data_IF_794659666751
#
_entry.id   IF_794659666751
#
_cell.length_a   1.000
_cell.length_b   1.000
_cell.length_c   1.000
_cell.angle_alpha   90.00
_cell.angle_beta   90.00
_cell.angle_gamma   90.00
#
_symmetry.space_group_name_H-M   'P 1'
#
loop_
_entity.id
_entity.type
_entity.pdbx_description
1 polymer ?
#
# COMPACT_ATOMS: atom_id res chain seq x y z
N UNK A 1 -12.57 9.02 0.63
CA UNK A 1 -12.60 9.00 -0.75
C UNK A 1 -10.04 8.89 -0.83
N UNK A 2 -9.59 10.05 -0.71
CA UNK A 2 -8.29 10.39 -0.81
C UNK A 2 -7.66 9.45 0.34
N UNK A 3 -7.79 7.99 1.18
CA UNK A 3 -7.05 7.57 1.54
C UNK A 3 -7.05 6.18 0.88
N UNK A 4 -8.06 5.85 0.27
CA UNK A 4 -8.40 4.21 0.11
C UNK A 4 -9.06 4.53 -1.09
N UNK A 5 -8.68 5.15 -2.74
CA UNK A 5 -9.48 4.84 -3.79
C UNK A 5 -9.25 4.16 -4.73
N UNK A 6 -8.42 3.01 -4.27
CA UNK A 6 -8.11 1.73 -4.76
C UNK A 6 -8.90 0.89 -4.13
N UNK A 7 -8.84 1.06 -2.93
CA UNK A 7 -10.21 0.28 -2.54
C UNK A 7 -12.21 0.65 -2.45
N UNK A 8 -11.91 1.65 -2.91
CA UNK A 8 -13.55 2.45 -3.62
C UNK A 8 -13.59 1.49 -4.75
N UNK A 9 -12.37 1.87 -5.30
CA UNK A 9 -12.78 0.88 -6.54
C UNK A 9 -12.98 -0.03 -6.79
N UNK A 10 -12.15 -0.88 -6.52
CA UNK A 10 -12.42 -2.24 -6.13
C UNK A 10 -13.63 -2.90 -5.63
N UNK A 11 -14.43 -1.85 -4.64
CA UNK A 11 -15.24 -2.26 -4.24
C UNK A 11 -16.89 -2.05 -4.94
N UNK A 12 -16.83 -0.29 -6.17
CA UNK A 12 -17.32 -0.08 -6.76
C UNK A 12 -17.32 -1.52 -7.80
N UNK A 13 -16.26 -2.04 -8.46
CA UNK A 13 -16.25 -2.64 -9.37
C UNK A 13 -17.14 -3.99 -8.80
N UNK A 14 -16.98 -4.74 -7.77
CA UNK A 14 -17.47 -5.63 -6.97
C UNK A 14 -19.01 -5.69 -6.93
N UNK A 15 -18.64 -4.46 -6.77
CA UNK A 15 -20.95 -4.33 -6.61
C UNK A 15 -21.24 -4.23 -7.54
N UNK A 16 -20.78 -3.71 -8.64
CA UNK A 16 -21.31 -3.48 -10.08
C UNK A 16 -21.52 -4.69 -10.88
N UNK A 17 -20.48 -5.73 -10.38
CA UNK A 17 -20.39 -7.21 -10.88
C UNK A 17 -21.53 -8.30 -10.16
N UNK A 18 -21.96 -7.65 -9.08
CA UNK A 18 -22.80 -8.13 -8.43
C UNK A 18 -24.48 -7.74 -8.86
N UNK A 19 -24.45 -6.51 -8.77
CA UNK A 19 -25.93 -6.09 -9.71
C UNK A 19 -25.97 -6.53 -10.70
N UNK A 20 -24.70 -6.53 -11.62
CA UNK A 20 -25.45 -7.23 -13.24
C UNK A 20 -25.83 -8.38 -13.07
N UNK A 21 -24.99 -9.49 -11.94
CA UNK A 21 -25.04 -10.80 -12.08
C UNK A 21 -26.91 -10.59 -11.28
N UNK A 22 -27.21 -9.99 -10.33
CA UNK A 22 -28.50 -10.27 -10.07
C UNK A 22 -29.64 -9.62 -10.71
N UNK A 23 -29.15 -8.70 -11.43
CA UNK A 23 -30.12 -8.27 -12.96
C UNK A 23 -30.66 -9.55 -13.93
N UNK A 24 -29.42 -10.43 -13.83
CA UNK A 24 -29.26 -11.60 -15.02
C UNK A 24 -30.24 -12.42 -14.62
N UNK A 25 -30.32 -12.99 -13.39
CA UNK A 25 -30.40 -14.28 -12.49
C UNK A 25 -31.87 -13.36 -11.84
N UNK A 26 -32.45 -12.88 -11.45
CA UNK A 26 -33.42 -12.50 -11.15
C UNK A 26 -34.30 -11.40 -11.89
N UNK A 27 -34.95 -11.41 -12.99
CA UNK A 27 -35.08 -10.44 -14.09
C UNK A 27 -36.64 -9.16 -13.49
N UNK A 28 -37.26 -10.46 -12.43
CA UNK A 28 -38.62 -10.06 -11.32
C UNK A 28 -38.10 -8.94 -10.78
N UNK A 29 -37.36 -9.16 -10.05
CA UNK A 29 -36.46 -8.13 -8.65
C UNK A 29 -35.92 -6.98 -9.45
N UNK A 30 -35.22 -7.24 -10.86
CA UNK A 30 -34.24 -6.21 -11.30
C UNK A 30 -35.77 -5.41 -12.12
N UNK A 31 -36.70 -5.65 -12.60
CA UNK A 31 -37.82 -5.01 -13.10
C UNK A 31 -38.56 -4.12 -12.15
N UNK A 32 -38.64 -4.08 -10.88
CA UNK A 32 -38.86 -3.84 -9.34
C UNK A 32 -38.19 -2.58 -9.33
N UNK A 33 -36.87 -3.05 -8.59
CA UNK A 33 -35.81 -2.28 -7.93
C UNK A 33 -34.98 -1.72 -9.26
N UNK A 34 -34.68 -1.61 -10.43
CA UNK A 34 -33.96 -1.14 -10.82
C UNK A 34 -33.76 0.49 -11.47
N UNK A 35 -35.38 1.03 -11.55
CA UNK A 35 -35.51 2.42 -11.88
C UNK A 35 -34.94 3.38 -10.32
N UNK A 36 -36.04 2.30 -9.24
CA UNK A 36 -35.57 3.19 -8.17
C UNK A 36 -33.59 3.25 -7.55
N UNK A 37 -32.90 1.79 -7.78
CA UNK A 37 -31.57 2.13 -8.02
C UNK A 37 -30.92 2.51 -9.02
N UNK A 38 -31.05 3.30 -10.27
CA UNK A 38 -30.26 3.93 -10.86
C UNK A 38 -30.89 5.43 -10.45
N UNK A 39 -31.99 5.98 -10.16
CA UNK A 39 -32.24 7.27 -9.54
C UNK A 39 -31.29 7.56 -8.60
N UNK A 40 -31.87 6.62 -7.29
CA UNK A 40 -30.76 6.89 -6.36
C UNK A 40 -29.04 6.74 -6.66
N UNK A 41 -28.51 6.03 -7.30
CA UNK A 41 -27.42 5.66 -8.20
C UNK A 41 -26.95 6.99 -8.92
N UNK A 42 -27.49 7.87 -9.28
CA UNK A 42 -26.96 9.15 -10.35
C UNK A 42 -27.55 10.16 -9.41
N UNK A 43 -28.27 10.08 -8.39
CA UNK A 43 -28.20 10.98 -7.17
C UNK A 43 -27.01 11.14 -6.28
N UNK A 44 -26.21 9.85 -6.25
CA UNK A 44 -25.22 9.72 -5.11
C UNK A 44 -24.38 10.22 -5.85
N UNK A 45 -23.98 9.82 -7.46
CA UNK A 45 -22.91 9.61 -8.20
C UNK A 45 -22.68 11.59 -8.43
N UNK A 46 -23.99 12.03 -9.15
CA UNK A 46 -23.97 14.02 -8.92
C UNK A 46 -23.52 14.46 -7.70
N UNK A 47 -23.92 14.37 -6.60
CA UNK A 47 -23.80 14.38 -5.71
C UNK A 47 -22.09 14.51 -5.36
N UNK A 48 -21.76 13.22 -5.07
CA UNK A 48 -20.62 12.79 -4.98
C UNK A 48 -19.34 14.04 -6.03
N UNK A 49 -19.72 14.06 -7.65
CA UNK A 49 -18.86 14.48 -7.97
C UNK A 49 -19.15 15.98 -8.13
N UNK A 50 -20.23 16.48 -8.04
CA UNK A 50 -20.49 17.67 -7.59
C UNK A 50 -19.40 18.36 -6.35
N UNK A 51 -19.08 17.67 -5.00
CA UNK A 51 -18.34 17.79 -3.70
C UNK A 51 -16.79 17.55 -4.16
N UNK A 52 -16.70 16.42 -5.14
CA UNK A 52 -14.87 15.83 -5.18
C UNK A 52 -14.71 16.15 -6.43
N UNK A 53 -15.36 16.85 -7.96
CA UNK A 53 -14.68 17.35 -8.74
C UNK A 53 -13.78 18.20 -8.64
N UNK A 54 -13.54 19.03 -8.10
CA UNK A 54 -12.54 20.32 -7.17
C UNK A 54 -11.18 19.50 -6.89
N UNK A 55 -11.53 18.75 -5.67
CA UNK A 55 -10.18 17.50 -5.05
C UNK A 55 -10.02 16.70 -5.92
N UNK A 56 -10.40 16.02 -6.97
CA UNK A 56 -9.94 14.98 -7.82
C UNK A 56 -9.44 15.52 -9.18
N UNK A 57 -9.75 16.78 -9.42
CA UNK A 57 -9.25 17.46 -10.59
C UNK A 57 -7.96 17.79 -10.39
N UNK A 58 -7.83 18.31 -8.72
CA UNK A 58 -6.54 18.78 -8.54
C UNK A 58 -5.28 17.34 -8.21
N UNK A 59 -6.03 16.03 -7.40
CA UNK A 59 -5.14 14.80 -7.62
C UNK A 59 -4.49 14.23 -8.80
N UNK A 60 -5.38 14.45 -10.02
CA UNK A 60 -5.30 13.38 -10.93
C UNK A 60 -4.19 14.71 -12.04
N UNK A 61 -4.52 16.23 -12.04
CA UNK A 61 -4.58 17.13 -13.34
C UNK A 61 -3.55 18.07 -12.55
N UNK A 62 -3.25 18.40 -11.19
CA UNK A 62 -3.03 19.10 -10.31
C UNK A 62 -1.40 19.49 -10.86
N UNK A 63 -0.08 20.01 -10.20
CA UNK A 63 1.38 20.58 -10.50
C UNK A 63 1.66 18.90 -10.24
N UNK A 64 1.76 18.25 -8.77
CA UNK A 64 2.28 17.16 -9.07
C UNK A 64 1.61 15.52 -8.76
N UNK A 65 0.36 15.89 -9.77
CA UNK A 65 -0.11 14.51 -10.94
C UNK A 65 0.59 13.80 -11.43
N UNK A 66 0.42 12.67 -11.42
CA UNK A 66 0.94 11.92 -12.02
C UNK A 66 -0.13 10.68 -12.76
N UNK A 67 -0.07 10.95 -14.16
CA UNK A 67 -0.93 9.83 -15.12
C UNK A 67 -0.39 8.46 -15.42
N UNK A 68 0.47 8.35 -14.54
CA UNK A 68 0.88 6.90 -15.33
C UNK A 68 1.44 5.92 -13.86
N UNK A 69 1.11 5.05 -14.00
CA UNK A 69 1.41 3.96 -12.90
C UNK A 69 2.65 3.65 -12.51
N UNK A 70 2.89 3.84 -11.10
CA UNK A 70 4.16 4.00 -11.03
C UNK A 70 4.51 2.27 -11.15
N UNK A 71 4.06 1.62 -10.94
CA UNK A 71 4.09 -0.14 -10.38
C UNK A 71 3.72 -0.84 -11.86
N UNK A 72 4.26 -1.65 -12.16
CA UNK A 72 4.27 -2.64 -13.26
C UNK A 72 3.20 -3.57 -12.71
N UNK A 73 2.12 -3.62 -13.42
CA UNK A 73 0.87 -4.74 -13.37
C UNK A 73 1.52 -6.08 -13.35
N UNK A 74 2.50 -6.66 -14.26
CA UNK A 74 2.69 -7.87 -14.40
C UNK A 74 4.02 -8.03 -13.15
N UNK A 75 4.40 -7.07 -12.18
CA UNK A 75 5.08 -7.66 -11.22
C UNK A 75 4.05 -7.61 -10.02
N UNK A 76 2.97 -6.95 -9.58
CA UNK A 76 2.19 -7.21 -8.95
C UNK A 76 1.07 -8.39 -8.91
N UNK A 77 1.08 -9.41 -10.02
CA UNK A 77 0.39 -10.39 -10.20
C UNK A 77 -0.03 -11.79 -9.05
N UNK A 78 -0.84 -11.67 -8.82
CA UNK A 78 -1.22 -13.19 -7.61
C UNK A 78 -0.53 -13.80 -8.73
N UNK A 79 -0.29 -14.85 -7.71
CA UNK A 79 0.29 -16.06 -8.28
C UNK A 79 -0.95 -17.05 -7.74
N UNK A 80 -1.38 -17.81 -8.65
CA UNK A 80 -2.30 -19.08 -8.79
C UNK A 80 -2.49 -19.50 -7.59
N UNK A 81 -1.08 -20.15 -7.49
CA UNK A 81 -0.57 -21.41 -6.30
C UNK A 81 -0.95 -20.75 -4.78
N UNK A 82 -1.11 -19.02 -5.07
CA UNK A 82 -1.13 -18.94 -3.43
C UNK A 82 -2.68 -19.01 -3.36
N UNK A 83 -3.66 -18.94 -3.97
CA UNK A 83 -4.97 -18.95 -3.79
C UNK A 83 -5.34 -20.29 -2.41
N UNK A 84 -4.60 -21.76 -2.76
CA UNK A 84 -4.88 -22.71 -2.07
C UNK A 84 -3.29 -23.00 -1.23
N UNK A 85 -2.56 -21.72 -0.52
CA UNK A 85 -1.57 -22.11 0.39
C UNK A 85 -1.69 -21.40 1.11
N UNK A 86 -1.37 -21.94 2.42
CA UNK A 86 -1.58 -20.85 3.47
C UNK A 86 -0.67 -20.34 4.47
N UNK A 87 -1.12 -18.87 4.53
CA UNK A 87 -0.40 -17.17 4.45
C UNK A 87 0.58 -17.87 5.70
N UNK A 88 2.02 -17.12 5.30
CA UNK A 88 2.87 -17.16 6.30
C UNK A 88 3.02 -16.77 7.81
N UNK A 89 1.77 -15.89 7.61
CA UNK A 89 1.79 -15.26 8.51
C UNK A 89 -0.08 -15.69 9.38
N UNK A 90 -0.06 -16.94 9.55
CA UNK A 90 -0.74 -18.12 9.61
C UNK A 90 -0.27 -19.10 11.17
N UNK A 91 -0.81 -19.39 12.15
CA UNK A 91 -0.69 -19.87 13.19
C UNK A 91 0.11 -21.50 12.38
N UNK A 92 -0.22 -22.18 11.39
CA UNK A 92 -0.15 -23.03 10.52
C UNK A 92 0.56 -22.94 9.20
N UNK A 93 0.77 -21.74 9.23
CA UNK A 93 1.76 -21.19 7.91
C UNK A 93 3.13 -21.86 8.12
N UNK A 94 3.57 -21.37 6.77
CA UNK A 94 5.08 -21.51 6.39
C UNK A 94 6.09 -20.56 5.69
N UNK A 95 7.12 -20.03 5.75
CA UNK A 95 7.87 -19.32 5.49
C UNK A 95 8.04 -19.76 3.58
N UNK A 96 8.07 -20.78 3.56
CA UNK A 96 8.08 -21.40 2.48
C UNK A 96 7.51 -20.88 1.06
N UNK A 97 5.81 -20.31 2.10
CA UNK A 97 4.61 -19.90 1.17
C UNK A 97 4.84 -18.58 0.86
N UNK A 98 5.85 -17.44 1.52
CA UNK A 98 6.30 -16.21 1.48
C UNK A 98 6.43 -15.80 -0.03
N UNK A 99 7.60 -16.56 -0.66
CA UNK A 99 7.91 -16.25 -1.93
C UNK A 99 6.73 -16.21 -3.40
N UNK A 100 5.50 -16.87 -2.55
CA UNK A 100 4.31 -16.67 -3.55
C UNK A 100 3.81 -15.13 -3.53
N UNK A 101 3.75 -14.26 -3.11
CA UNK A 101 3.57 -13.43 -2.80
C UNK A 101 5.15 -11.74 -3.53
N UNK A 102 4.77 -10.62 -3.71
CA UNK A 102 5.85 -9.76 -3.84
C UNK A 102 6.54 -9.29 -2.57
N UNK A 103 5.31 -9.40 -1.63
CA UNK A 103 5.80 -8.79 -0.15
C UNK A 103 4.84 -9.25 0.75
N UNK A 104 5.51 -9.29 2.18
CA UNK A 104 4.14 -9.12 3.44
C UNK A 104 3.14 -8.01 3.12
N UNK A 105 3.26 -6.65 2.26
CA UNK A 105 1.71 -6.05 1.87
C UNK A 105 0.60 -6.44 1.30
N UNK A 106 1.46 -7.44 0.25
CA UNK A 106 0.44 -8.59 -0.98
C UNK A 106 0.27 -9.75 -0.29
N UNK A 107 0.07 -10.37 0.58
CA UNK A 107 -0.87 -11.87 0.98
C UNK A 107 -2.26 -11.29 1.04
N UNK A 108 -2.57 -11.43 0.04
CA UNK A 108 -4.14 -11.18 -0.32
C UNK A 108 -5.02 -12.17 -0.75
N UNK A 109 -3.91 -13.44 -1.43
CA UNK A 109 -4.86 -14.37 -1.84
C UNK A 109 -4.72 -16.02 -1.08
N UNK A 110 -4.04 -15.56 -0.17
CA UNK A 110 -3.78 -16.98 0.89
C UNK A 110 -4.86 -17.38 1.75
N UNK A 111 -6.65 -17.85 0.94
CA UNK A 111 -6.99 -18.25 1.67
C UNK A 111 -6.73 -20.03 2.14
N UNK A 112 -6.05 -20.71 1.54
CA UNK A 112 -5.86 -22.34 1.69
C UNK A 112 -6.82 -23.00 0.90
N UNK A 113 -6.29 -23.92 1.12
CA UNK A 113 -7.62 -25.01 0.40
C UNK A 113 -8.55 -25.55 1.03
N UNK A 114 -8.89 -25.51 2.33
CA UNK A 114 -10.08 -25.87 3.29
C UNK A 114 -10.92 -24.81 2.71
N UNK A 115 -10.69 -23.82 2.89
CA UNK A 115 -11.28 -22.48 2.53
C UNK A 115 -12.50 -22.45 1.33
N UNK A 116 -11.46 -22.43 0.32
CA UNK A 116 -12.00 -22.82 -1.22
C UNK A 116 -12.81 -24.02 -1.26
N UNK A 117 -12.49 -25.08 -0.41
CA UNK A 117 -13.35 -26.53 -0.88
C UNK A 117 -14.45 -26.00 0.04
N UNK A 118 -14.43 -25.93 0.95
CA UNK A 118 -16.08 -25.30 1.64
C UNK A 118 -16.12 -24.21 1.32
N UNK A 119 -15.86 -23.29 0.65
CA UNK A 119 -17.06 -22.16 -0.16
C UNK A 119 -17.45 -22.60 -1.62
N UNK A 120 -17.03 -23.36 -2.14
CA UNK A 120 -17.53 -24.21 -3.53
C UNK A 120 -18.44 -24.76 -2.59
N UNK A 121 -19.06 -25.75 -1.91
CA UNK A 121 -19.31 -26.82 -0.93
C UNK A 121 -20.50 -25.99 -0.67
N UNK A 122 -20.78 -24.62 -0.04
CA UNK A 122 -21.62 -23.81 0.66
C UNK A 122 -22.33 -23.08 -1.17
N UNK A 123 -21.73 -22.70 -1.96
CA UNK A 123 -22.19 -22.27 -3.31
C UNK A 123 -22.94 -23.61 -3.69
N UNK A 124 -22.50 -24.71 -3.70
CA UNK A 124 -23.25 -25.77 -4.43
C UNK A 124 -24.71 -26.29 -3.79
N UNK A 125 -24.68 -25.92 -2.81
CA UNK A 125 -25.78 -26.51 -0.96
C UNK A 125 -26.53 -24.90 -1.28
N UNK A 126 -26.36 -24.00 -1.35
CA UNK A 126 -27.10 -23.08 -1.23
C UNK A 126 -27.97 -22.84 -2.41
N UNK A 127 -27.05 -23.12 -3.90
CA UNK A 127 -28.12 -23.40 -4.87
C UNK A 127 -28.25 -21.93 -5.59
N UNK A 128 -29.15 -21.71 -6.18
CA UNK A 128 -29.18 -20.42 -7.36
C UNK A 128 -29.57 -19.36 -6.81
N UNK A 129 -29.36 -19.11 -5.23
CA UNK A 129 -29.93 -18.19 -4.61
C UNK A 129 -29.15 -16.53 -5.20
N UNK A 130 -30.05 -15.61 -5.83
CA UNK A 130 -29.65 -14.58 -6.33
C UNK A 130 -27.95 -14.02 -5.85
N UNK A 131 -28.19 -13.75 -4.53
CA UNK A 131 -27.08 -13.16 -3.97
C UNK A 131 -26.09 -14.17 -3.83
N UNK A 132 -26.21 -15.61 -3.59
CA UNK A 132 -25.20 -16.59 -3.73
C UNK A 132 -24.28 -16.58 -5.28
N UNK A 133 -24.83 -16.62 -6.29
CA UNK A 133 -24.36 -16.09 -7.40
C UNK A 133 -24.03 -15.08 -7.66
N UNK A 134 -24.58 -14.09 -7.28
CA UNK A 134 -23.62 -12.50 -6.86
C UNK A 134 -22.41 -12.85 -6.70
N UNK A 135 -22.33 -13.34 -5.33
CA UNK A 135 -20.96 -13.66 -4.21
C UNK A 135 -19.98 -14.24 -5.59
N UNK A 136 -20.46 -15.80 -5.86
CA UNK A 136 -19.59 -16.35 -6.67
C UNK A 136 -19.33 -16.24 -7.79
N UNK A 137 -20.05 -15.25 -8.58
CA UNK A 137 -19.72 -14.35 -9.87
C UNK A 137 -18.97 -13.21 -9.51
N UNK A 138 -18.55 -12.43 -8.56
CA UNK A 138 -17.72 -11.83 -8.04
C UNK A 138 -16.43 -12.29 -7.74
N UNK A 139 -16.55 -13.00 -6.70
CA UNK A 139 -15.16 -14.07 -6.66
C UNK A 139 -14.68 -14.34 -7.29
N UNK A 140 -15.16 -14.94 -8.42
CA UNK A 140 -14.67 -15.44 -9.70
C UNK A 140 -13.94 -14.61 -10.68
N UNK A 141 -14.84 -12.95 -10.78
CA UNK A 141 -14.04 -12.01 -11.52
C UNK A 141 -13.02 -11.25 -11.18
N UNK A 142 -13.52 -11.17 -9.96
CA UNK A 142 -12.14 -10.40 -8.71
C UNK A 142 -10.85 -11.67 -8.73
N UNK A 143 -11.13 -12.63 -8.40
CA UNK A 143 -9.96 -13.45 -7.88
C UNK A 143 -8.98 -13.87 -9.64
N UNK A 144 -9.63 -13.94 -10.49
CA UNK A 144 -9.23 -14.15 -12.38
C UNK A 144 -8.33 -12.61 -12.64
N UNK A 145 -9.55 -11.30 -12.16
CA UNK A 145 -8.58 -10.04 -12.71
C UNK A 145 -7.21 -10.08 -11.62
N UNK A 146 -7.14 -10.95 -10.21
CA UNK A 146 -5.95 -10.56 -9.52
C UNK A 146 -4.62 -10.96 -10.02
N UNK A 147 -4.81 -12.26 -11.06
CA UNK A 147 -3.70 -13.13 -11.64
C UNK A 147 -3.13 -12.01 -12.79
N UNK A 148 -3.38 -10.84 -12.99
CA UNK A 148 -2.56 -10.24 -13.39
C UNK A 148 -2.79 -10.19 -15.00
N UNK A 149 -2.27 -9.56 -15.54
CA UNK A 149 -1.47 -9.23 -17.45
C UNK A 149 -1.10 -10.93 -17.41
N UNK A 150 -0.54 -11.39 -16.76
CA UNK A 150 0.05 -12.84 -17.63
C UNK A 150 -0.37 -13.68 -16.10
N UNK A 151 -0.59 -15.29 -16.13
CA UNK A 151 -0.93 -15.81 -15.37
C UNK A 151 0.40 -16.19 -14.68
N UNK A 152 1.07 -16.19 -13.78
CA UNK A 152 2.08 -16.78 -12.93
C UNK A 152 1.71 -17.97 -11.89
N UNK A 153 2.43 -18.70 -11.96
CA UNK A 153 1.94 -20.05 -11.09
C UNK A 153 3.33 -20.61 -10.86
N UNK A 154 3.64 -20.55 -8.89
CA UNK A 154 4.65 -21.25 -8.12
C UNK A 154 6.10 -20.41 -8.66
N UNK A 155 6.07 -18.87 -8.88
CA UNK A 155 6.79 -17.85 -8.64
C UNK A 155 7.08 -17.71 -10.48
N UNK A 156 6.92 -18.44 -11.36
CA UNK A 156 7.16 -18.62 -12.76
C UNK A 156 5.50 -18.13 -13.71
N UNK A 157 6.07 -17.42 -14.73
CA UNK A 157 5.24 -17.00 -15.53
C UNK A 157 5.08 -17.75 -16.65
N UNK A 158 3.54 -18.03 -17.20
CA UNK A 158 3.18 -19.42 -17.87
C UNK A 158 2.97 -19.00 -19.33
N UNK A 159 3.60 -17.66 -19.67
CA UNK A 159 3.07 -16.97 -21.35
C UNK A 159 1.57 -16.73 -21.48
N UNK A 160 0.80 -17.49 -20.43
CA UNK A 160 -0.71 -17.45 -20.94
C UNK A 160 -1.36 -16.08 -20.44
N UNK A 161 -2.08 -15.44 -21.23
CA UNK A 161 -2.39 -14.03 -20.72
C UNK A 161 -3.17 -13.84 -20.23
N UNK A 162 -3.41 -13.56 -18.75
CA UNK A 162 -4.28 -13.21 -17.56
C UNK A 162 -5.01 -12.32 -18.22
N UNK A 163 -6.92 -12.71 -17.48
CA UNK A 163 -7.67 -11.95 -18.05
C UNK A 163 -7.77 -10.13 -17.60
N UNK A 164 -6.91 -9.86 -16.37
CA UNK A 164 -6.46 -8.07 -16.62
C UNK A 164 -5.78 -7.45 -17.85
N UNK A 165 -5.50 -8.23 -18.53
CA UNK A 165 -5.37 -7.86 -19.92
C UNK A 165 -6.08 -7.37 -21.08
N UNK A 166 -7.09 -6.95 -20.99
CA UNK A 166 -8.77 -6.38 -21.28
C UNK A 166 -8.72 -5.46 -20.83
N UNK A 167 -7.71 -5.06 -19.16
CA UNK A 167 -8.08 -3.64 -18.74
C UNK A 167 -6.93 -2.74 -18.93
N UNK A 168 -5.83 -3.53 -19.08
CA UNK A 168 -4.58 -3.17 -19.20
C UNK A 168 -5.02 -1.17 -20.53
N UNK A 169 -4.56 -0.61 -19.89
CA UNK A 169 -4.13 0.66 -20.82
C UNK A 169 -5.41 1.65 -20.62
N UNK A 170 -6.56 1.22 -19.66
CA UNK A 170 -7.32 2.06 -19.23
C UNK A 170 -7.37 2.79 -18.46
N UNK A 171 -7.42 4.34 -18.62
CA UNK A 171 -7.06 5.32 -17.43
C UNK A 171 -7.95 4.86 -16.00
N UNK A 172 -7.01 5.13 -14.91
CA UNK A 172 -7.18 4.89 -13.38
C UNK A 172 -6.98 3.81 -13.36
N UNK A 173 -6.84 2.64 -14.29
CA UNK A 173 -7.02 0.81 -14.04
C UNK A 173 -5.26 0.54 -13.99
N UNK A 174 -4.35 1.16 -14.69
CA UNK A 174 -3.05 1.15 -15.00
C UNK A 174 -2.71 1.60 -13.04
N UNK A 175 -2.89 2.07 -13.01
CA UNK A 175 -3.01 2.86 -11.44
C UNK A 175 -3.24 0.99 -9.87
N UNK A 176 -4.06 0.84 -10.60
CA UNK A 176 -4.18 -0.17 -9.77
C UNK A 176 -3.68 -2.15 -9.90
N UNK A 177 -3.20 -1.69 -8.77
CA UNK A 177 -2.21 -3.33 -8.08
C UNK A 177 -3.00 -4.50 -8.56
N UNK A 178 -3.09 -5.58 -9.89
CA UNK A 178 -3.66 -6.66 -10.17
C UNK A 178 -4.52 -7.53 -8.58
N UNK A 179 -2.94 -7.68 -8.29
CA UNK A 179 -2.99 -8.36 -6.63
C UNK A 179 -3.92 -8.03 -5.96
N UNK A 180 -4.49 -6.74 -5.65
CA UNK A 180 -5.71 -5.78 -5.10
C UNK A 180 -6.87 -6.39 -5.08
N UNK A 181 -7.56 -7.09 -6.78
CA UNK A 181 -8.45 -7.25 -6.60
C UNK A 181 -9.46 -8.44 -5.45
N UNK A 182 -7.87 -9.05 -5.50
CA UNK A 182 -8.54 -10.35 -4.33
C UNK A 182 -8.68 -9.73 -3.16
N UNK A 183 -8.62 -8.77 -2.71
CA UNK A 183 -9.34 -7.80 -1.50
C UNK A 183 -10.99 -8.16 -1.24
N UNK A 184 -11.38 -8.39 -2.39
CA UNK A 184 -12.85 -8.26 -2.53
C UNK A 184 -13.05 -9.56 -2.17
N UNK A 185 -12.64 -10.79 -2.46
CA UNK A 185 -13.38 -12.16 -2.20
C UNK A 185 -13.59 -12.25 -0.80
N UNK A 186 -12.07 -12.37 0.21
CA UNK A 186 -12.83 -12.96 1.70
C UNK A 186 -14.18 -12.27 2.16
N UNK A 187 -14.78 -10.79 2.05
CA UNK A 187 -15.97 -10.57 2.65
C UNK A 187 -17.14 -11.09 1.33
N UNK A 188 -17.12 -11.51 0.34
CA UNK A 188 -17.99 -12.24 -0.53
C UNK A 188 -18.20 -14.19 -0.27
N UNK A 189 -16.97 -14.04 0.09
CA UNK A 189 -16.70 -15.60 0.93
C UNK A 189 -17.58 -15.34 2.26
N UNK A 190 -16.83 -14.46 2.86
CA UNK A 190 -18.12 -14.61 4.24
C UNK A 190 -19.29 -14.48 4.41
N UNK A 191 -19.94 -13.86 2.90
CA UNK A 191 -21.15 -13.40 2.78
C UNK A 191 -21.60 -15.20 2.74
N UNK A 192 -21.25 -15.97 1.67
CA UNK A 192 -21.75 -17.26 1.25
C UNK A 192 -21.52 -18.36 2.83
N UNK A 193 -20.52 -18.32 3.74
CA UNK A 193 -20.18 -19.04 4.75
C UNK A 193 -21.72 -18.56 5.98
N UNK A 194 -21.60 -17.46 5.83
CA UNK A 194 -22.70 -16.60 6.40
C UNK A 194 -23.91 -17.74 6.42
N UNK A 195 -24.55 -17.14 4.64
CA UNK A 195 -25.81 -17.87 4.75
C UNK A 195 -25.95 -19.65 5.06
N UNK A 196 -24.92 -20.30 4.40
CA UNK A 196 -24.78 -21.10 4.53
C UNK A 196 -24.90 -21.63 6.43
N UNK A 197 -24.27 -20.85 7.16
CA UNK A 197 -24.58 -21.24 8.45
C UNK A 197 -26.44 -21.18 9.23
N UNK A 198 -26.53 -20.11 8.52
CA UNK A 198 -27.73 -19.46 9.02
C UNK A 198 -28.99 -20.87 8.54
N UNK A 199 -28.77 -21.06 7.31
CA UNK A 199 -29.49 -22.44 6.51
C UNK A 199 -29.53 -23.27 7.39
N UNK A 200 -28.28 -23.83 7.65
CA UNK A 200 -27.87 -24.68 8.63
C UNK A 200 -28.57 -24.79 10.48
N UNK A 201 -28.48 -23.86 10.61
CA UNK A 201 -29.37 -23.55 12.55
C UNK A 201 -30.75 -23.59 12.01
N UNK A 202 -31.10 -23.21 10.94
CA UNK A 202 -32.63 -23.25 10.81
C UNK A 202 -32.94 -24.70 10.52
N UNK A 203 -32.50 -25.70 9.75
CA UNK A 203 -32.49 -26.91 9.76
C UNK A 203 -32.36 -27.85 10.44
N UNK A 204 -31.75 -27.38 12.09
CA UNK A 204 -31.10 -28.15 12.92
C UNK A 204 -30.33 -29.62 12.47
N UNK A 205 -30.58 -30.25 13.67
CA UNK A 205 -29.97 -31.59 13.77
C UNK A 205 -28.44 -31.76 12.95
N UNK A 206 -28.43 -32.81 12.14
CA UNK A 206 -26.69 -33.31 11.21
C UNK A 206 -26.59 -32.26 10.61
N UNK A 207 -27.30 -31.73 9.67
CA UNK A 207 -27.06 -30.01 9.04
C UNK A 207 -26.20 -29.55 9.78
N UNK A 208 -26.82 -29.07 11.08
CA UNK A 208 -26.38 -27.89 11.57
C UNK A 208 -24.83 -28.14 12.14
N UNK A 209 -24.78 -29.28 12.60
CA UNK A 209 -23.35 -29.62 12.87
C UNK A 209 -22.06 -30.02 11.75
N UNK A 210 -22.67 -30.20 10.09
CA UNK A 210 -21.41 -30.22 9.57
C UNK A 210 -21.44 -29.18 9.33
N UNK A 211 -22.16 -28.39 8.74
CA UNK A 211 -21.76 -26.81 8.55
C UNK A 211 -21.00 -25.90 9.24
N UNK A 212 -21.09 -25.95 10.81
CA UNK A 212 -20.55 -25.85 11.83
C UNK A 212 -18.87 -26.21 11.88
N UNK A 213 -18.65 -27.47 12.00
CA UNK A 213 -17.84 -27.54 11.56
C UNK A 213 -16.96 -27.81 10.54
N UNK A 214 -17.39 -27.86 9.08
CA UNK A 214 -16.90 -27.55 7.82
C UNK A 214 -16.32 -26.09 7.71
N UNK A 215 -16.87 -25.03 8.59
CA UNK A 215 -16.66 -23.60 8.69
C UNK A 215 -15.51 -23.70 9.72
N UNK A 216 -15.51 -24.30 10.85
CA UNK A 216 -14.31 -24.04 11.85
C UNK A 216 -12.93 -24.15 11.09
N UNK A 217 -13.47 -25.75 10.33
CA UNK A 217 -12.40 -26.24 9.81
C UNK A 217 -11.46 -26.06 8.66
N UNK A 218 -12.85 -24.58 7.68
CA UNK A 218 -12.17 -23.97 6.83
C UNK A 218 -11.18 -22.56 7.04
N UNK A 219 -11.58 -22.19 8.34
CA UNK A 219 -11.46 -20.83 9.24
C UNK A 219 -9.66 -21.50 9.67
N UNK A 220 -9.75 -22.30 10.34
CA UNK A 220 -8.54 -22.82 11.19
C UNK A 220 -7.05 -22.65 10.47
N UNK A 221 -7.44 -22.84 9.12
CA UNK A 221 -6.04 -21.99 8.67
C UNK A 221 -5.32 -20.54 8.37
N UNK A 222 -6.60 -19.83 9.14
CA UNK A 222 -6.25 -18.57 8.82
C UNK A 222 -6.16 -18.04 10.05
N UNK A 223 -6.25 -18.68 11.04
CA UNK A 223 -6.10 -18.59 12.48
C UNK A 223 -4.60 -17.28 12.84
N UNK A 224 -4.25 -15.81 12.70
CA UNK A 224 -3.30 -15.31 12.61
C UNK A 224 -2.10 -15.49 13.72
N UNK A 225 -0.98 -15.49 12.93
CA UNK A 225 0.30 -15.90 14.17
C UNK A 225 0.35 -13.75 14.68
N UNK A 226 1.19 -13.85 15.75
CA UNK A 226 1.77 -12.71 16.06
C UNK A 226 2.44 -11.93 14.87
N UNK A 227 1.76 -10.64 14.46
CA UNK A 227 3.14 -10.35 13.70
C UNK A 227 4.02 -10.08 13.98
N UNK A 228 5.45 -10.50 13.03
CA UNK A 228 6.55 -10.05 12.99
C UNK A 228 6.82 -8.42 13.60
N UNK A 229 7.38 -7.89 14.87
CA UNK A 229 7.48 -6.93 15.01
C UNK A 229 8.78 -6.55 15.32
N UNK A 230 9.24 -5.28 14.67
CA UNK A 230 10.87 -4.59 15.27
C UNK A 230 10.60 -3.63 16.15
N UNK A 231 11.67 -3.43 16.69
CA UNK A 231 11.92 -1.96 17.81
C UNK A 231 12.24 -0.74 17.01
N UNK A 232 11.03 0.00 17.13
CA UNK A 232 11.12 1.06 16.66
C UNK A 232 11.70 2.32 17.60
N UNK A 233 13.03 2.36 16.98
CA UNK A 233 14.00 3.71 17.04
C UNK A 233 13.19 4.96 17.77
N UNK A 234 13.31 5.62 19.21
CA UNK A 234 12.64 6.59 19.52
C UNK A 234 13.26 8.20 18.67
N UNK A 235 12.19 9.11 18.19
CA UNK A 235 12.14 10.05 17.98
C UNK A 235 13.41 11.23 18.87
N UNK A 236 14.44 11.77 18.34
CA UNK A 236 15.13 12.61 18.84
C UNK A 236 14.60 13.39 20.60
N UNK A 237 15.14 13.35 21.32
CA UNK A 237 14.60 14.51 21.77
C UNK A 237 14.58 15.85 21.84
N UNK A 238 15.63 15.98 20.45
CA UNK A 238 15.79 17.34 19.84
C UNK A 238 14.76 17.88 19.20
N UNK A 239 14.05 16.81 18.39
CA UNK A 239 13.02 16.98 17.85
C UNK A 239 11.61 17.14 18.87
N UNK A 240 11.78 16.27 19.97
CA UNK A 240 10.43 16.10 20.25
C UNK A 240 9.89 17.12 21.36
N UNK A 241 11.00 17.55 21.82
CA UNK A 241 11.00 18.78 23.18
C UNK A 241 11.03 20.10 22.09
N UNK A 242 11.06 19.81 21.29
CA UNK A 242 10.85 21.11 20.23
C UNK A 242 12.21 22.02 20.04
N UNK A 243 13.73 21.68 20.50
CA UNK A 243 14.40 22.68 20.48
C UNK A 243 15.12 22.58 18.82
N UNK A 244 14.67 22.16 17.95
CA UNK A 244 14.47 22.06 16.30
C UNK A 244 14.34 23.64 16.07
N UNK A 245 13.24 24.40 16.80
CA UNK A 245 13.21 25.80 16.46
C UNK A 245 14.01 26.98 16.67
N UNK A 246 15.38 26.35 17.41
CA UNK A 246 16.76 26.83 17.21
C UNK A 246 17.11 27.13 16.14
N UNK A 247 16.93 26.62 15.39
CA UNK A 247 17.71 26.61 14.38
C UNK A 247 16.89 26.64 12.56
N UNK A 248 15.72 26.15 12.83
CA UNK A 248 14.84 26.23 11.62
C UNK A 248 13.34 27.29 12.53
N UNK A 249 12.98 27.88 11.51
CA UNK A 249 11.73 28.49 11.58
C UNK A 249 10.28 27.57 10.98
N UNK A 250 9.41 28.12 11.46
CA UNK A 250 7.98 27.33 11.25
C UNK A 250 8.11 27.64 9.83
N UNK A 251 7.90 26.30 9.04
CA UNK A 251 7.68 26.91 7.83
C UNK A 251 9.04 26.23 6.83
N UNK A 252 10.42 26.21 7.34
CA UNK A 252 11.46 26.27 7.20
C UNK A 252 11.86 24.87 6.76
N UNK A 253 12.74 24.66 6.48
CA UNK A 253 14.03 23.29 5.84
C UNK A 253 14.62 22.60 7.00
N UNK A 254 14.55 21.76 7.55
CA UNK A 254 15.28 20.81 8.01
C UNK A 254 15.77 19.65 7.06
N UNK A 255 17.47 19.20 7.67
CA UNK A 255 18.22 18.00 6.92
C UNK A 255 18.47 17.08 7.67
N UNK A 256 17.50 16.33 7.95
CA UNK A 256 17.80 15.24 8.52
C UNK A 256 19.22 14.04 8.02
N UNK A 257 19.90 13.81 8.77
CA UNK A 257 21.79 12.85 8.29
C UNK A 257 21.27 11.71 9.28
N UNK A 258 21.09 10.37 8.12
CA UNK A 258 21.09 10.62 6.76
C UNK A 258 19.43 11.26 6.23
N UNK A 259 19.48 11.61 4.97
CA UNK A 259 18.38 12.20 4.60
C UNK A 259 16.68 11.17 4.11
N UNK A 260 15.57 11.24 4.67
CA UNK A 260 14.81 10.19 4.08
C UNK A 260 14.60 9.44 3.33
N UNK A 261 15.23 8.48 2.18
CA UNK A 261 14.44 7.73 0.80
C UNK A 261 13.88 7.28 0.90
N UNK A 262 13.20 6.47 -0.08
CA UNK A 262 11.97 5.60 -0.53
C UNK A 262 12.37 4.31 0.43
N UNK A 263 13.65 3.85 0.41
CA UNK A 263 13.87 2.77 1.38
C UNK A 263 13.87 2.73 2.79
N UNK A 264 14.67 4.25 3.07
CA UNK A 264 14.75 4.48 4.45
C UNK A 264 14.23 5.63 4.83
N UNK A 265 12.81 6.18 4.93
CA UNK A 265 12.03 6.42 5.15
C UNK A 265 12.08 7.10 6.90
N UNK A 266 12.29 6.52 7.42
CA UNK A 266 12.62 6.89 8.83
C UNK A 266 12.86 8.42 9.44
N UNK A 267 13.65 9.36 8.94
CA UNK A 267 13.65 10.32 8.93
C UNK A 267 12.39 11.44 8.75
N UNK A 268 11.44 10.64 8.30
CA UNK A 268 10.01 11.45 8.13
C UNK A 268 9.51 11.75 8.95
N UNK A 269 9.49 10.63 9.87
CA UNK A 269 9.13 10.62 11.55
C UNK A 269 9.42 11.92 12.64
N UNK A 270 10.22 12.68 11.74
CA UNK A 270 11.15 14.01 12.73
C UNK A 270 9.95 14.94 12.50
N UNK A 271 9.21 15.65 10.94
CA UNK A 271 8.49 16.10 10.75
C UNK A 271 7.22 15.88 11.24
N UNK A 272 6.86 14.40 10.84
CA UNK A 272 5.55 14.21 11.85
C UNK A 272 5.75 14.71 13.70
N UNK A 273 6.38 14.12 14.19
CA UNK A 273 6.77 14.29 15.41
C UNK A 273 6.31 16.09 15.88
N UNK A 274 7.15 16.30 14.99
CA UNK A 274 6.81 18.16 15.15
C UNK A 274 5.40 18.56 14.77
N UNK A 275 4.72 17.78 14.06
CA UNK A 275 3.42 18.22 13.59
C UNK A 275 3.82 19.22 12.24
N UNK A 276 4.46 18.61 11.58
CA UNK A 276 4.90 19.27 10.41
C UNK A 276 4.91 20.46 9.90
N UNK A 277 5.30 21.02 11.18
CA UNK A 277 5.76 22.56 11.45
C UNK A 277 7.53 22.66 10.71
N UNK A 278 7.79 22.43 10.09
CA UNK A 278 9.31 22.08 9.00
C UNK A 278 9.04 20.66 7.88
N UNK A 279 9.64 21.78 7.11
CA UNK A 279 10.20 21.12 5.56
C UNK A 279 10.94 19.55 5.92
N UNK A 280 11.42 18.46 4.93
CA UNK A 280 12.03 17.63 4.97
C UNK A 280 12.34 17.66 3.23
N UNK A 281 13.94 17.59 2.84
CA UNK A 281 14.50 17.50 1.75
C UNK A 281 14.15 15.96 1.38
N UNK A 282 13.52 15.96 0.26
CA UNK A 282 13.61 14.35 -0.28
C UNK A 282 12.62 13.50 0.37
N UNK A 283 12.66 12.28 0.65
CA UNK A 283 11.25 11.07 1.15
C UNK A 283 10.79 10.15 0.13
N UNK A 284 9.82 9.95 1.23
CA UNK A 284 8.67 8.32 0.28
C UNK A 284 7.19 9.14 0.34
N UNK A 285 7.28 9.39 -0.97
CA UNK A 285 6.11 9.81 -1.77
C UNK A 285 6.58 9.34 -3.18
N UNK A 286 5.17 9.64 -3.82
CA UNK A 286 5.15 9.21 -5.42
C UNK A 286 4.80 10.70 -5.82
N UNK A 287 5.97 11.49 -6.97
CA UNK A 287 5.10 12.18 -7.77
C UNK A 287 6.20 12.44 -9.30
N UNK A 288 5.78 13.39 -9.68
CA UNK A 288 6.07 13.74 -11.57
C UNK A 288 7.47 13.58 -11.26
N UNK A 289 9.12 12.88 -10.60
CA UNK A 289 10.09 13.26 -10.40
C UNK A 289 11.13 11.99 -11.25
N UNK A 290 10.57 11.19 -12.08
CA UNK A 290 10.73 10.36 -13.25
C UNK A 290 11.49 11.58 -13.99
N UNK A 291 11.80 10.78 -15.29
CA UNK A 291 12.68 10.62 -16.43
C UNK A 291 11.00 11.64 -17.66
N UNK A 292 11.65 13.06 -17.67
CA UNK A 292 10.61 13.40 -18.13
C UNK A 292 9.26 13.32 -17.65
N UNK A 293 9.33 13.67 -16.57
CA UNK A 293 7.96 13.59 -15.83
C UNK A 293 7.49 12.41 -14.66
N UNK A 294 7.68 11.20 -15.32
CA UNK A 294 7.41 10.55 -15.18
C UNK A 294 6.96 10.15 -14.07
N UNK A 295 6.21 8.89 -13.45
CA UNK A 295 5.99 8.62 -11.86
C UNK A 295 7.48 7.61 -11.35
N UNK A 296 8.11 8.82 -10.11
CA UNK A 296 9.19 8.68 -9.53
C UNK A 296 8.73 8.13 -7.69
N UNK A 297 8.98 7.36 -7.31
CA UNK A 297 9.19 7.03 -5.60
C UNK A 297 10.48 8.17 -5.33
N UNK A 298 9.86 9.08 -4.61
CA UNK A 298 10.79 10.28 -3.91
C UNK A 298 11.60 11.31 -4.78
N UNK A 299 11.92 11.83 -4.56
CA UNK A 299 13.13 12.74 -4.90
C UNK A 299 14.57 12.08 -5.64
N UNK A 300 15.09 12.44 -6.74
CA UNK A 300 16.34 11.68 -7.47
C UNK A 300 17.49 12.70 -6.32
N UNK A 301 17.86 11.88 -5.20
CA UNK A 301 18.95 12.08 -4.15
C UNK A 301 20.34 13.05 -5.00
N UNK A 302 20.26 13.93 -4.00
CA UNK A 302 21.40 15.23 -4.58
C UNK A 302 22.71 14.80 -4.20
N UNK A 303 23.93 15.40 -4.65
CA UNK A 303 24.73 14.78 -4.91
C UNK A 303 25.48 14.56 -3.13
N UNK A 304 24.70 15.73 -2.23
CA UNK A 304 25.34 15.48 -0.74
C UNK A 304 24.41 14.24 -0.12
N UNK A 305 23.17 14.38 -0.67
CA UNK A 305 22.78 13.23 -0.18
C UNK A 305 22.79 11.96 -0.09
N UNK A 306 23.56 11.37 -1.43
CA UNK A 306 24.38 10.19 -1.91
C UNK A 306 25.48 10.21 -1.01
N UNK A 307 26.20 11.30 -1.14
CA UNK A 307 27.38 11.23 -0.25
C UNK A 307 27.36 10.62 1.49
N UNK A 308 26.43 11.48 2.22
CA UNK A 308 25.69 11.29 3.45
C UNK A 308 25.10 10.01 4.00
N UNK A 309 24.72 9.30 2.70
CA UNK A 309 24.22 7.82 2.52
C UNK A 309 24.90 6.61 2.79
N UNK A 310 26.33 7.35 1.58
CA UNK A 310 27.28 5.96 1.30
C UNK A 310 28.02 6.17 2.89
N UNK A 311 28.23 7.46 3.43
CA UNK A 311 28.98 7.38 5.11
C UNK A 311 27.84 6.95 5.60
N UNK A 312 26.46 6.96 5.90
CA UNK A 312 25.62 5.94 7.05
C UNK A 312 25.70 4.91 6.48
N UNK A 313 25.86 4.03 5.45
CA UNK A 313 25.79 2.47 5.07
C UNK A 313 27.67 1.75 5.46
N UNK A 314 28.60 2.70 4.97
CA UNK A 314 29.74 2.33 5.03
C UNK A 314 30.82 2.69 6.75
N UNK A 315 30.18 3.73 6.88
CA UNK A 315 30.92 4.46 7.97
C UNK A 315 32.51 4.87 7.47
N UNK A 316 33.08 4.68 6.29
CA UNK A 316 33.89 5.39 5.55
C UNK A 316 33.91 6.69 5.15
N UNK A 317 34.95 7.54 5.52
CA UNK A 317 34.93 9.23 5.45
C UNK A 317 35.38 9.49 4.36
N UNK A 318 34.56 10.31 3.26
CA UNK A 318 35.17 10.92 1.99
C UNK A 318 36.05 11.68 1.98
N UNK A 319 37.65 11.73 1.03
CA UNK A 319 37.81 12.98 1.25
C UNK A 319 36.40 14.20 0.74
N UNK A 320 36.77 15.42 1.60
CA UNK A 320 35.78 16.36 1.23
C UNK A 320 36.70 17.94 1.01
N UNK A 321 36.93 18.10 -0.42
CA UNK A 321 37.98 19.13 -0.91
C UNK A 321 36.55 20.01 -0.82
N UNK A 322 36.82 21.39 -2.43
CA UNK A 322 36.22 22.50 -2.43
C UNK A 322 35.04 22.25 -3.48
N UNK A 323 35.67 21.30 -4.38
CA UNK A 323 34.00 21.04 -4.80
C UNK A 323 32.71 20.03 -3.92
N UNK A 324 33.58 19.27 -3.17
CA UNK A 324 32.39 18.56 -2.14
C UNK A 324 31.23 19.70 -1.28
N UNK A 325 32.61 20.82 -0.83
CA UNK A 325 31.92 21.86 -0.10
C UNK A 325 30.77 23.17 -0.91
N UNK A 326 31.21 23.13 -2.28
CA UNK A 326 30.39 24.12 -3.34
C UNK A 326 29.25 23.28 -3.30
N UNK A 327 29.47 21.74 -3.55
CA UNK A 327 27.98 21.19 -4.40
C UNK A 327 27.33 20.80 -2.36
N UNK A 328 27.31 20.85 -1.63
CA UNK A 328 26.93 21.32 -0.02
C UNK A 328 26.54 22.54 -0.13
N UNK A 329 27.15 23.73 -0.33
CA UNK A 329 26.14 24.37 -0.46
C UNK A 329 24.91 24.88 -1.21
N UNK A 330 25.55 24.27 -2.56
CA UNK A 330 24.77 24.51 -3.28
C UNK A 330 23.33 23.66 -3.59
N UNK A 331 23.45 22.02 -2.69
CA UNK A 331 22.14 21.31 -2.05
C UNK A 331 21.42 22.42 -1.35
N UNK A 332 21.69 22.82 0.37
CA UNK A 332 21.42 23.39 1.21
C UNK A 332 20.29 24.57 0.47
N UNK A 333 21.25 25.26 -0.56
CA UNK A 333 20.30 26.40 -1.40
C UNK A 333 19.32 26.08 -2.18
N UNK A 334 19.32 24.53 -2.72
CA UNK A 334 18.22 24.07 -3.67
C UNK A 334 16.93 23.27 -2.74
N UNK A 335 17.44 23.14 -1.31
CA UNK A 335 16.18 22.54 -0.69
C UNK A 335 15.66 23.97 0.08
N UNK A 336 16.19 25.17 0.00
CA UNK A 336 16.03 26.06 0.74
C UNK A 336 16.05 25.77 2.38
N UNK A 337 17.50 24.98 2.69
CA UNK A 337 17.46 24.52 4.39
C UNK A 337 18.14 25.42 4.82
N UNK A 338 17.54 25.29 6.52
CA UNK A 338 18.40 25.96 7.52
C UNK A 338 19.17 25.46 8.34
N UNK A 339 18.42 24.82 8.86
CA UNK A 339 19.62 23.38 9.65
C UNK A 339 19.79 22.26 9.06
N UNK A 340 20.97 21.58 9.49
CA UNK A 340 21.25 20.17 9.07
C UNK A 340 21.42 19.70 10.49
N UNK A 341 20.94 18.39 10.98
CA UNK A 341 21.06 17.44 12.12
C UNK A 341 21.00 16.12 12.22
N UNK A 342 21.96 15.83 12.91
CA UNK A 342 22.25 14.16 13.10
C UNK A 342 22.01 13.98 14.59
N UNK A 343 21.22 13.18 14.30
CA UNK A 343 21.27 12.16 15.71
C UNK A 343 22.04 11.28 16.30
N UNK A 344 22.71 11.68 17.58
CA UNK A 344 23.58 10.78 18.18
C UNK A 344 23.54 9.47 18.46
N UNK A 345 22.35 9.09 18.28
CA UNK A 345 22.11 7.48 17.92
C UNK A 345 21.84 6.95 16.65
N UNK A 346 22.46 7.51 15.67
CA UNK A 346 22.27 7.67 13.88
C UNK A 346 23.87 6.46 13.67
N UNK A 347 23.58 5.18 13.09
CA UNK A 347 24.40 4.52 12.67
C UNK A 347 25.82 5.51 12.40
N UNK A 348 27.23 4.97 12.82
CA UNK A 348 28.53 5.85 11.98
C UNK A 348 28.10 7.49 12.57
N UNK A 349 27.28 7.83 13.53
CA UNK A 349 27.60 8.67 13.98
C UNK A 349 28.79 10.16 13.57
N UNK A 350 30.04 9.71 14.18
CA UNK A 350 31.27 10.31 14.27
C UNK A 350 31.38 10.38 12.72
N UNK A 351 31.56 9.79 11.60
CA UNK A 351 32.01 9.60 10.43
C UNK A 351 31.17 10.34 10.28
N UNK A 352 29.88 10.87 10.06
CA UNK A 352 29.03 11.44 9.51
C UNK A 352 29.23 12.83 9.91
N UNK A 353 29.14 13.34 11.47
CA UNK A 353 29.87 14.05 11.95
C UNK A 353 30.92 14.71 12.05
N UNK A 354 31.81 13.95 11.64
CA UNK A 354 32.86 14.73 10.74
C UNK A 354 33.14 15.04 9.42
N UNK A 355 32.33 14.47 8.49
CA UNK A 355 32.35 14.58 6.94
C UNK A 355 31.34 15.91 7.04
N UNK A 356 30.25 16.08 8.10
CA UNK A 356 29.56 17.18 8.10
C UNK A 356 30.30 18.54 8.32
N UNK A 357 30.88 18.42 8.98
CA UNK A 357 32.47 19.53 9.92
C UNK A 357 33.43 19.93 8.92
N UNK A 358 33.39 18.67 7.95
CA UNK A 358 34.55 19.17 6.65
C UNK A 358 33.19 19.89 5.57
N UNK A 359 32.39 19.81 6.03
CA UNK A 359 31.18 20.20 5.09
C UNK A 359 30.89 21.70 5.07
N UNK A 360 30.67 22.19 6.56
CA UNK A 360 29.36 22.87 6.88
C UNK A 360 30.41 23.75 7.88
N UNK A 361 31.61 22.80 8.71
CA UNK A 361 32.41 23.52 9.49
C UNK A 361 31.72 23.24 11.33
N UNK A 362 32.49 23.85 12.56
CA UNK A 362 32.19 23.16 13.54
C UNK A 362 30.38 22.89 14.23
N UNK A 363 30.29 21.67 14.46
CA UNK A 363 28.90 21.61 15.15
C UNK A 363 28.77 21.95 16.73
N UNK A 364 27.41 22.25 16.52
CA UNK A 364 26.75 22.30 18.29
C UNK A 364 25.68 21.18 18.58
N UNK A 365 25.80 20.43 19.79
CA UNK A 365 25.06 19.81 20.43
C UNK A 365 24.08 20.44 21.60
N UNK A 366 22.79 20.08 20.72
CA UNK A 366 21.28 20.35 21.54
C UNK A 366 20.99 18.57 22.23
N UNK A 367 20.91 18.59 23.60
CA UNK A 367 20.04 17.60 23.36
C UNK A 367 20.91 16.01 23.13
N UNK A 368 19.98 15.23 22.41
CA UNK A 368 21.14 14.23 21.52
C UNK A 368 20.94 14.30 20.21
N UNK A 369 21.62 15.54 19.45
CA UNK A 369 21.98 15.92 18.25
C UNK A 369 22.80 16.83 17.95
N UNK A 370 23.44 16.71 16.91
CA UNK A 370 24.34 17.83 16.67
C UNK A 370 23.92 18.50 15.53
N UNK A 371 24.25 19.60 15.30
CA UNK A 371 23.20 20.65 14.42
C UNK A 371 24.50 21.70 14.16
N UNK A 372 24.39 21.99 12.79
CA UNK A 372 24.56 23.21 12.09
C UNK A 372 23.87 23.96 11.07
N UNK A 373 23.74 25.47 11.41
CA UNK A 373 22.67 26.16 10.90
C UNK A 373 23.86 27.05 9.90
N UNK A 374 23.15 26.81 8.30
CA UNK A 374 23.58 26.93 7.49
C UNK A 374 22.69 28.00 6.27
#
# INVERSE_FOLDING_TARGET
MFIGEEVLFLGALTLSVMAVTVIVVDRDLARRALPAFVGGMALAAGLALLVLARPLWFQFAGPLGVADGMFSPHYFSADLRSWWAISPLSLVGSDSSAGLSTGPAEYNTFLGWPLLLVTAGCVLWLGRRPLVLACAVGILVMATLSLGPEVVFDREGTGIPGPYALLSGLPVVDGALPMRFALAVPPLVATILVLAVDRALRAGGRPRRLALVAVAVALLPLVPAPLPTAHRPPVPEFITAGHWRTCVEPGGVLVPVPLATPKEPWPMRWATAAGTRFGLPEGFFIGPHGRGGSAAMGAAPRPTSRLLAEVAKTGLRPAVGEEQRRRAAADIAHWNASCVVLAVATPHADSLRLTLESLYGPSTRIADAWIWRV
#
